data_IF_495327098007
#
_entry.id   IF_495327098007
#
_cell.length_a   1.000
_cell.length_b   1.000
_cell.length_c   1.000
_cell.angle_alpha   90.00
_cell.angle_beta   90.00
_cell.angle_gamma   90.00
#
_symmetry.space_group_name_H-M   'P 1'
#
loop_
_entity.id
_entity.type
_entity.pdbx_description
1 polymer ?
#
# COMPACT_ATOMS: atom_id res chain seq x y z
N UNK A 1 29.75 -23.07 17.98
CA UNK A 1 28.73 -22.64 17.70
C UNK A 1 28.46 -22.16 16.63
N UNK A 2 28.45 -22.37 15.40
CA UNK A 2 28.12 -22.05 14.37
C UNK A 2 26.89 -21.88 13.89
N UNK A 3 26.65 -20.37 13.37
CA UNK A 3 25.54 -19.09 13.22
C UNK A 3 25.22 -19.99 11.76
N UNK A 4 24.09 -20.73 11.98
CA UNK A 4 23.22 -21.27 10.53
C UNK A 4 23.02 -20.06 9.94
N UNK A 5 24.05 -19.88 8.77
CA UNK A 5 23.22 -18.84 7.90
C UNK A 5 21.99 -19.27 7.09
N UNK A 6 20.80 -19.25 7.48
CA UNK A 6 19.50 -19.68 6.66
C UNK A 6 19.84 -19.16 5.16
N UNK A 7 20.07 -19.98 4.11
CA UNK A 7 19.88 -19.38 2.63
C UNK A 7 18.46 -18.68 2.62
N UNK A 8 18.57 -17.28 1.69
CA UNK A 8 17.42 -16.96 1.81
C UNK A 8 16.80 -17.39 0.51
N UNK A 9 15.51 -17.48 0.55
CA UNK A 9 15.32 -18.22 -0.89
C UNK A 9 14.95 -17.21 -2.20
N UNK A 10 14.60 -17.51 -3.51
CA UNK A 10 14.88 -16.88 -4.31
C UNK A 10 13.26 -15.71 -4.24
N UNK A 11 12.20 -15.83 -3.68
CA UNK A 11 11.31 -15.08 -3.70
C UNK A 11 11.83 -13.66 -3.16
N UNK A 12 12.82 -13.35 -2.63
CA UNK A 12 13.77 -12.82 -1.44
C UNK A 12 14.65 -11.66 -2.26
N UNK A 13 15.37 -12.67 -2.87
CA UNK A 13 17.02 -11.87 -3.75
C UNK A 13 16.36 -11.99 -5.38
N UNK A 14 16.86 -10.98 -5.80
CA UNK A 14 16.48 -10.02 -6.83
C UNK A 14 18.32 -9.46 -7.46
N UNK A 15 18.49 -10.31 -8.81
CA UNK A 15 20.15 -9.97 -9.27
C UNK A 15 20.38 -8.65 -9.61
N UNK A 16 18.89 -8.08 -9.56
CA UNK A 16 19.47 -6.39 -10.31
C UNK A 16 19.21 -5.34 -9.32
N UNK A 17 20.01 -4.49 -9.42
CA UNK A 17 19.34 -3.00 -8.52
C UNK A 17 18.79 -2.50 -9.43
N UNK A 18 17.46 -2.47 -8.78
CA UNK A 18 16.11 -2.25 -9.97
C UNK A 18 15.16 -1.24 -8.42
N UNK A 19 15.52 -0.15 -8.31
CA UNK A 19 14.86 1.07 -7.79
C UNK A 19 13.47 1.46 -7.87
N UNK A 20 12.33 1.77 -6.72
CA UNK A 20 11.20 2.15 -7.30
C UNK A 20 11.08 3.25 -8.09
N UNK A 21 12.15 4.22 -8.63
CA UNK A 21 11.99 4.83 -9.59
C UNK A 21 11.60 4.57 -10.64
N UNK A 22 11.61 3.73 -10.84
CA UNK A 22 11.63 2.56 -12.19
C UNK A 22 9.77 2.12 -12.80
N UNK A 23 9.19 2.05 -11.15
CA UNK A 23 7.72 1.70 -11.23
C UNK A 23 6.63 2.60 -10.56
N UNK A 24 7.25 3.85 -9.85
CA UNK A 24 6.51 5.17 -9.43
C UNK A 24 7.29 6.25 -9.79
N UNK A 25 6.13 6.74 -10.63
CA UNK A 25 6.09 8.16 -11.58
C UNK A 25 5.35 8.69 -10.59
N UNK A 26 4.59 9.51 -9.51
CA UNK A 26 4.09 10.33 -8.85
C UNK A 26 5.79 10.54 -8.08
N UNK A 27 6.27 11.66 -8.11
CA UNK A 27 7.42 11.98 -7.18
C UNK A 27 7.39 12.03 -5.74
N UNK A 28 6.12 12.79 -5.22
CA UNK A 28 5.64 12.78 -4.08
C UNK A 28 5.24 11.45 -2.94
N UNK A 29 4.92 10.84 -4.15
CA UNK A 29 4.36 9.08 -3.35
C UNK A 29 6.31 8.60 -3.21
N UNK A 30 7.03 8.38 -4.31
CA UNK A 30 8.25 8.03 -4.50
C UNK A 30 9.02 8.62 -3.29
N UNK A 31 8.70 9.78 -2.83
CA UNK A 31 9.47 10.53 -1.89
C UNK A 31 8.80 9.62 -0.39
N UNK A 32 7.82 10.19 -0.20
CA UNK A 32 7.08 9.31 0.95
C UNK A 32 7.52 7.96 1.47
N UNK A 33 7.28 7.26 0.01
CA UNK A 33 8.35 5.80 0.47
C UNK A 33 9.43 5.86 0.63
N UNK A 34 10.25 5.89 0.27
CA UNK A 34 11.59 6.44 0.73
C UNK A 34 11.95 6.80 1.92
N UNK A 35 11.37 7.93 2.29
CA UNK A 35 11.19 8.50 3.55
C UNK A 35 10.48 7.46 4.79
N UNK A 36 9.67 6.50 4.29
CA UNK A 36 9.45 5.48 5.07
C UNK A 36 10.09 4.17 5.64
N UNK A 37 11.26 4.78 4.85
CA UNK A 37 12.86 3.37 4.63
C UNK A 37 12.20 2.33 3.66
N UNK A 38 11.74 2.53 2.53
CA UNK A 38 11.68 1.57 1.81
C UNK A 38 12.29 1.61 0.40
N UNK A 39 14.16 1.53 0.89
CA UNK A 39 15.13 1.62 -0.67
C UNK A 39 14.75 0.79 -1.34
N UNK A 40 15.01 -0.17 -1.28
CA UNK A 40 14.12 -1.24 -2.67
C UNK A 40 13.14 -2.26 -2.94
N UNK A 41 12.42 -2.31 -4.27
CA UNK A 41 11.19 -2.84 -4.29
C UNK A 41 12.04 -4.78 -3.94
N UNK A 42 11.02 -5.25 -3.33
CA UNK A 42 10.62 -6.32 -3.64
C UNK A 42 10.30 -7.55 -4.39
N UNK A 43 10.54 -8.74 -4.65
CA UNK A 43 10.34 -9.66 -6.20
C UNK A 43 8.87 -9.47 -6.02
N UNK A 44 7.87 -9.18 -4.92
CA UNK A 44 6.76 -9.19 -5.42
C UNK A 44 6.25 -7.80 -5.80
N UNK A 45 6.79 -6.94 -5.40
CA UNK A 45 6.56 -5.53 -5.81
C UNK A 45 6.72 -5.61 -7.23
N UNK A 46 7.91 -5.75 -7.70
CA UNK A 46 8.16 -5.44 -9.14
C UNK A 46 7.55 -6.03 -10.04
N UNK A 47 6.62 -7.68 -9.76
CA UNK A 47 6.00 -8.17 -10.52
C UNK A 47 4.38 -7.43 -10.66
N UNK A 48 4.13 -7.13 -9.18
CA UNK A 48 2.68 -6.57 -9.19
C UNK A 48 2.15 -5.37 -8.87
N UNK A 49 3.39 -4.48 -8.92
CA UNK A 49 2.80 -3.05 -9.16
C UNK A 49 2.48 -2.43 -10.37
N UNK A 50 3.05 -2.66 -11.32
CA UNK A 50 3.19 -2.69 -13.09
C UNK A 50 2.12 -2.84 -13.86
N UNK A 51 1.32 -4.24 -13.61
CA UNK A 51 0.08 -4.55 -14.45
C UNK A 51 -1.03 -3.70 -13.05
N UNK A 52 -0.77 -3.62 -11.79
CA UNK A 52 -1.73 -2.81 -11.38
C UNK A 52 -2.16 -2.12 -11.40
N UNK A 53 -1.24 -1.23 -11.69
CA UNK A 53 -1.06 0.51 -12.16
C UNK A 53 -1.81 0.45 -13.61
N UNK A 54 -1.83 -0.94 -14.55
CA UNK A 54 -2.43 -0.72 -15.70
C UNK A 54 -3.84 -0.86 -15.57
N UNK A 55 -4.39 -1.32 -14.42
CA UNK A 55 -5.85 -1.60 -14.07
C UNK A 55 -5.94 -2.88 -14.47
N UNK A 56 -5.49 -3.85 -14.41
CA UNK A 56 -5.44 -5.23 -14.17
C UNK A 56 -5.25 -5.98 -13.31
N UNK A 57 -6.34 -7.03 -13.57
CA UNK A 57 -6.54 -7.70 -12.08
C UNK A 57 -5.55 -8.83 -11.71
N UNK A 58 -5.01 -8.65 -10.33
CA UNK A 58 -3.75 -9.15 -10.09
C UNK A 58 -3.85 -10.06 -8.75
N UNK A 59 -3.98 -11.08 -8.94
CA UNK A 59 -3.45 -12.16 -8.08
C UNK A 59 -2.00 -12.11 -7.30
N UNK A 60 -1.80 -11.37 -6.43
CA UNK A 60 -0.20 -11.70 -5.65
C UNK A 60 -0.21 -12.41 -4.64
N UNK A 61 0.72 -13.91 -4.94
CA UNK A 61 0.92 -14.27 -3.90
C UNK A 61 2.05 -14.45 -3.30
N UNK A 62 2.87 -14.30 -2.15
CA UNK A 62 4.28 -13.84 -1.88
C UNK A 62 4.26 -14.22 0.11
N UNK A 63 5.84 -14.82 0.52
CA UNK A 63 5.42 -14.83 1.86
C UNK A 63 4.79 -14.03 2.85
N UNK A 64 4.81 -14.30 4.21
CA UNK A 64 4.55 -12.67 4.87
C UNK A 64 5.61 -11.99 5.14
N UNK A 65 5.67 -10.59 5.43
CA UNK A 65 6.66 -9.77 5.53
C UNK A 65 7.22 -9.53 4.03
N UNK A 66 6.67 -9.75 3.13
CA UNK A 66 7.83 -9.39 2.09
C UNK A 66 6.63 -8.14 1.65
N UNK A 67 6.07 -7.56 1.84
CA UNK A 67 5.67 -6.27 1.48
C UNK A 67 4.36 -6.05 0.76
N UNK A 68 3.34 -7.20 0.62
CA UNK A 68 1.97 -6.88 -0.28
C UNK A 68 1.73 -5.68 0.09
N UNK A 69 1.15 -5.84 1.34
CA UNK A 69 0.82 -4.05 1.66
C UNK A 69 1.83 -3.17 0.78
N UNK A 70 2.48 -2.84 0.59
CA UNK A 70 3.08 -1.59 -0.24
C UNK A 70 2.76 -1.85 -1.50
N UNK A 71 2.70 -3.15 -2.45
CA UNK A 71 1.90 -3.47 -3.74
C UNK A 71 0.63 -2.59 -4.11
N UNK A 72 -0.04 -2.97 -2.99
CA UNK A 72 -1.65 -2.70 -3.58
C UNK A 72 -1.95 -0.88 -2.87
N UNK A 73 -0.94 -0.53 -1.73
CA UNK A 73 -0.73 0.61 -1.65
C UNK A 73 0.18 1.83 -2.26
N UNK A 74 1.23 1.12 -3.31
CA UNK A 74 1.30 1.81 -4.43
C UNK A 74 0.50 2.07 -5.27
N UNK A 75 -0.14 0.98 -6.15
CA UNK A 75 -1.40 1.03 -6.81
C UNK A 75 -2.13 2.06 -6.65
N UNK A 76 -2.77 1.89 -5.37
CA UNK A 76 -3.90 2.49 -4.76
C UNK A 76 -3.57 4.26 -5.05
N UNK A 77 -2.49 4.47 -4.50
CA UNK A 77 -2.12 5.43 -4.39
C UNK A 77 -1.36 6.62 -5.85
N UNK A 78 -1.28 5.42 -6.75
CA UNK A 78 -0.58 6.34 -7.99
C UNK A 78 -1.69 6.33 -9.16
N UNK A 79 -3.20 5.29 -8.82
CA UNK A 79 -4.57 5.75 -9.81
C UNK A 79 -5.41 6.93 -9.26
N UNK A 80 -5.05 7.52 -7.70
CA UNK A 80 -5.95 8.22 -7.46
C UNK A 80 -5.76 9.49 -8.15
N UNK A 81 -7.04 9.78 -8.37
CA UNK A 81 -7.37 11.67 -8.73
C UNK A 81 -7.37 12.16 -7.24
N UNK A 82 -6.60 13.26 -6.94
CA UNK A 82 -6.50 13.70 -5.35
C UNK A 82 -7.89 15.32 -5.57
N UNK A 83 -8.01 15.69 -6.69
CA UNK A 83 -8.96 16.06 -7.00
C UNK A 83 -10.49 16.32 -6.87
N UNK A 84 -10.19 15.02 -6.88
CA UNK A 84 -11.86 14.21 -6.63
C UNK A 84 -12.11 13.64 -5.15
N UNK A 85 -12.98 13.97 -3.80
CA UNK A 85 -12.72 13.93 -2.52
C UNK A 85 -14.06 12.55 -2.21
N UNK A 86 -14.00 12.01 -3.26
CA UNK A 86 -14.99 11.21 -3.23
C UNK A 86 -14.46 10.15 -3.19
N UNK A 87 -14.69 8.45 -2.50
CA UNK A 87 -13.88 7.24 -2.65
C UNK A 87 -13.62 6.62 -3.47
N UNK A 88 -12.25 6.59 -4.13
CA UNK A 88 -11.84 5.55 -5.42
C UNK A 88 -11.57 4.65 -5.40
N UNK A 89 -11.16 4.14 -4.03
CA UNK A 89 -10.90 2.60 -3.43
C UNK A 89 -10.87 2.24 -2.37
N UNK A 90 -11.31 1.07 -2.53
CA UNK A 90 -11.91 -0.12 -1.24
C UNK A 90 -10.41 -0.62 -1.15
N UNK A 91 -10.31 -1.15 0.08
CA UNK A 91 -9.59 -1.79 0.59
C UNK A 91 -10.58 -2.81 1.70
N UNK A 92 -10.46 -4.14 1.56
CA UNK A 92 -11.52 -5.38 2.68
C UNK A 92 -9.83 -5.95 3.10
N UNK A 93 -10.02 -5.57 4.78
CA UNK A 93 -8.93 -6.33 5.40
C UNK A 93 -9.77 -7.45 6.50
N UNK A 94 -9.49 -8.94 6.56
CA UNK A 94 -10.12 -9.85 7.61
C UNK A 94 -9.92 -9.55 8.57
N UNK A 95 -9.33 -8.42 9.14
CA UNK A 95 -9.60 -7.93 10.74
C UNK A 95 -9.69 -6.65 11.00
N UNK A 96 -9.96 -6.33 11.92
CA UNK A 96 -10.11 -4.66 12.12
C UNK A 96 -8.79 -3.94 12.38
N UNK A 97 -8.04 -4.82 13.29
CA UNK A 97 -6.60 -4.63 13.39
C UNK A 97 -5.84 -4.25 11.71
N UNK A 98 -6.06 -5.71 11.12
CA UNK A 98 -5.44 -5.09 9.90
C UNK A 98 -6.33 -3.96 8.82
N UNK A 99 -7.18 -3.64 9.11
CA UNK A 99 -7.03 -2.56 8.62
C UNK A 99 -6.31 -1.19 8.83
N UNK A 100 -6.81 -1.03 10.31
CA UNK A 100 -5.82 0.30 10.79
C UNK A 100 -4.26 0.10 10.55
N UNK A 101 -3.80 -0.98 10.38
CA UNK A 101 -2.12 -1.42 10.21
C UNK A 101 -2.40 -0.76 8.61
N UNK A 102 -3.06 -1.32 7.97
CA UNK A 102 -3.00 -1.24 6.39
C UNK A 102 -3.32 0.47 5.99
N UNK A 103 -3.86 1.13 6.75
CA UNK A 103 -4.28 2.61 7.06
C UNK A 103 -2.87 2.94 7.16
N UNK A 104 -2.38 2.65 8.38
CA UNK A 104 -0.90 3.16 8.76
C UNK A 104 -0.21 3.17 7.93
N UNK A 105 0.24 2.09 7.11
CA UNK A 105 1.01 1.74 5.58
C UNK A 105 0.90 3.00 4.81
N UNK A 106 -0.28 2.82 4.33
CA UNK A 106 -0.70 3.70 2.88
C UNK A 106 -0.54 5.25 3.71
N UNK A 107 -1.09 5.77 5.28
CA UNK A 107 -0.62 7.13 5.26
C UNK A 107 0.71 7.68 4.86
N UNK A 108 1.34 6.72 5.85
CA UNK A 108 2.95 6.48 5.76
C UNK A 108 3.56 6.99 4.59
N UNK A 109 3.53 6.36 3.34
CA UNK A 109 4.16 6.47 2.25
C UNK A 109 3.61 7.46 1.56
N UNK A 110 1.95 7.67 1.31
CA UNK A 110 1.35 8.95 1.03
C UNK A 110 1.59 10.31 1.85
N UNK A 111 2.12 10.13 2.52
CA UNK A 111 2.64 11.20 3.55
C UNK A 111 2.50 13.16 3.00
N UNK A 112 3.32 12.45 1.83
CA UNK A 112 3.77 13.94 1.00
C UNK A 112 2.10 14.48 -0.06
N UNK A 113 1.45 13.07 -0.51
CA UNK A 113 0.62 13.48 -1.41
C UNK A 113 -0.60 14.65 -0.39
N UNK A 114 -0.61 16.02 -1.28
CA UNK A 114 -1.37 16.56 -0.39
C UNK A 114 -2.85 16.14 -0.65
N UNK A 115 -3.57 16.92 0.61
CA UNK A 115 -5.47 16.39 0.29
C UNK A 115 -5.42 15.07 0.53
N UNK A 116 -4.16 13.88 0.06
CA UNK A 116 -4.92 12.60 0.32
C UNK A 116 -6.09 12.34 1.69
N UNK A 117 -6.86 11.63 1.97
CA UNK A 117 -7.70 11.15 2.96
C UNK A 117 -8.15 9.83 2.92
N UNK A 118 -7.26 9.05 3.36
CA UNK A 118 -7.73 7.79 3.89
C UNK A 118 -7.88 7.91 5.17
N UNK A 119 -9.22 6.98 5.00
CA UNK A 119 -9.92 6.08 6.49
C UNK A 119 -10.12 5.05 6.70
N UNK A 120 -10.77 4.41 8.09
CA UNK A 120 -10.94 3.30 8.01
C UNK A 120 -12.73 3.18 8.35
N UNK A 121 -12.75 2.04 8.66
CA UNK A 121 -14.64 1.94 8.62
C UNK A 121 -14.34 0.72 8.95
N UNK A 122 -14.88 0.20 10.35
CA UNK A 122 -14.76 -0.95 11.34
C UNK A 122 -16.12 -1.20 12.05
N UNK A 123 -16.63 -1.87 12.01
CA UNK A 123 -17.99 -2.21 13.24
C UNK A 123 -17.16 -1.86 14.85
N UNK A 124 -18.17 -1.72 15.78
CA UNK A 124 -18.04 -1.03 17.21
C UNK A 124 -17.52 0.26 17.34
N UNK A 125 -17.57 1.01 16.01
CA UNK A 125 -17.59 2.43 16.17
C UNK A 125 -19.11 3.27 15.54
N UNK A 126 -19.13 4.52 16.13
CA UNK A 126 -20.55 5.06 15.92
C UNK A 126 -20.67 5.47 14.18
N UNK A 127 -21.12 5.05 13.77
CA UNK A 127 -21.88 5.15 12.51
C UNK A 127 -21.73 6.64 11.87
N UNK A 128 -22.49 7.75 12.34
CA UNK A 128 -22.44 9.08 12.41
C UNK A 128 -21.16 9.52 12.41
N UNK A 129 -19.80 8.89 13.10
CA UNK A 129 -18.52 9.66 12.30
C UNK A 129 -18.01 9.23 11.10
N UNK A 130 -18.22 7.82 11.19
CA UNK A 130 -17.98 7.08 9.19
C UNK A 130 -18.31 8.02 8.29
N UNK A 131 -20.01 8.45 8.98
CA UNK A 131 -20.36 9.43 7.99
C UNK A 131 -19.99 10.54 7.48
N UNK A 132 -19.01 11.30 8.71
CA UNK A 132 -18.54 12.34 8.37
C UNK A 132 -17.39 12.16 7.82
N UNK A 133 -16.69 11.15 8.33
CA UNK A 133 -15.39 10.54 7.20
C UNK A 133 -15.45 10.53 5.37
N UNK A 134 -16.42 9.75 5.21
CA UNK A 134 -16.90 9.81 4.23
C UNK A 134 -17.14 10.88 2.93
N UNK A 135 -17.71 11.83 3.39
CA UNK A 135 -17.96 13.19 3.16
C UNK A 135 -16.47 13.39 2.19
N UNK A 136 -15.02 13.12 2.80
CA UNK A 136 -13.58 13.70 2.12
C UNK A 136 -12.87 12.70 2.44
N UNK A 137 -12.89 11.22 1.40
CA UNK A 137 -12.16 10.19 1.68
C UNK A 137 -12.18 9.70 -0.01
N UNK A 138 -10.32 9.69 -0.11
CA UNK A 138 -9.79 8.68 -1.42
C UNK A 138 -9.89 7.12 -1.39
N UNK A 139 -9.34 6.96 0.06
CA UNK A 139 -9.33 5.44 -0.12
C UNK A 139 -10.27 5.25 1.27
N UNK A 140 -10.80 4.15 1.19
CA UNK A 140 -11.52 3.38 2.22
C UNK A 140 -11.27 2.37 2.47
N UNK A 141 -11.04 1.79 3.97
CA UNK A 141 -10.45 0.89 4.15
C UNK A 141 -11.36 -0.09 5.67
N UNK A 142 -11.82 -1.24 5.37
CA UNK A 142 -12.42 -2.02 6.39
C UNK A 142 -12.47 -3.27 6.53
N UNK A 143 -13.19 -4.14 7.39
CA UNK A 143 -13.27 -5.16 7.39
C UNK A 143 -14.91 -5.53 7.10
N UNK A 144 -15.24 -6.35 6.47
CA UNK A 144 -16.16 -6.82 6.39
C UNK A 144 -17.54 -7.50 7.59
#
# INVERSE_FOLDING_TARGET
MSTIKIARTRDVQIDEEVNFDSLITNRDLLRGLIKAGYDRPSPIQLKAIPPGKLGLDVIAQAKSGTGKTIVFGIVALEILDLSNPHPQVLILAPTREIAVQTKEVICSIGRYLERLACHVFIGGLPVEEDLKKLKKCHIAIGSP
#
